data_IF_638730970123
#
_entry.id   IF_638730970123
#
_cell.length_a   1.000
_cell.length_b   1.000
_cell.length_c   1.000
_cell.angle_alpha   90.00
_cell.angle_beta   90.00
_cell.angle_gamma   90.00
#
_symmetry.space_group_name_H-M   'P 1'
#
loop_
_entity.id
_entity.type
_entity.pdbx_description
1 polymer ?
#
# COMPACT_ATOMS: atom_id res chain seq x y z
N UNK A 1 -13.88 -4.23 -5.85
CA UNK A 1 -14.34 -3.22 -5.01
C UNK A 1 -14.40 -4.23 -3.68
N UNK A 2 -14.32 -2.91 -2.25
CA UNK A 2 -14.31 -4.04 -1.40
C UNK A 2 -15.84 -2.99 -0.46
N UNK A 3 -17.06 -4.14 -0.50
CA UNK A 3 -18.08 -3.49 0.47
C UNK A 3 -18.28 -4.11 2.05
N UNK A 4 -17.54 -3.11 2.62
CA UNK A 4 -17.23 -3.48 4.13
C UNK A 4 -18.75 -4.22 4.80
N UNK A 5 -20.00 -3.55 4.57
CA UNK A 5 -21.38 -3.73 4.52
C UNK A 5 -21.65 -5.16 4.38
N UNK A 6 -20.89 -5.79 3.39
CA UNK A 6 -21.14 -7.25 3.46
C UNK A 6 -20.15 -8.02 4.02
N UNK A 7 -19.51 -7.58 4.70
CA UNK A 7 -18.44 -8.77 5.35
C UNK A 7 -18.84 -9.22 6.55
N UNK A 8 -19.02 -10.24 6.61
CA UNK A 8 -19.16 -11.48 7.80
C UNK A 8 -18.01 -11.74 8.29
N UNK A 9 -16.93 -11.44 8.35
CA UNK A 9 -15.80 -11.04 9.42
C UNK A 9 -15.34 -12.51 9.64
N UNK A 10 -15.73 -13.78 8.59
CA UNK A 10 -15.35 -14.94 8.84
C UNK A 10 -14.27 -15.34 8.53
N UNK A 11 -12.82 -14.70 8.72
CA UNK A 11 -11.33 -14.79 8.44
C UNK A 11 -10.60 -15.57 7.66
N UNK A 12 -11.53 -15.66 6.36
CA UNK A 12 -10.74 -16.61 5.30
C UNK A 12 -10.15 -16.28 4.28
N UNK A 13 -10.02 -14.53 4.09
CA UNK A 13 -9.22 -13.85 3.77
C UNK A 13 -7.64 -13.78 4.03
N UNK A 14 -8.09 -13.56 5.19
CA UNK A 14 -6.72 -13.52 6.58
C UNK A 14 -6.12 -14.70 5.91
N UNK A 15 -6.77 -15.74 6.32
CA UNK A 15 -6.07 -16.88 6.15
C UNK A 15 -5.56 -17.55 4.93
N UNK A 16 -5.77 -17.13 4.13
CA UNK A 16 -5.13 -17.18 2.18
C UNK A 16 -4.29 -16.55 2.06
N UNK A 17 -3.98 -15.37 2.72
CA UNK A 17 -3.05 -14.11 2.48
C UNK A 17 -1.70 -14.34 2.29
N UNK A 18 -0.85 -14.67 1.16
CA UNK A 18 0.69 -15.64 1.21
C UNK A 18 1.49 -14.43 2.01
N UNK A 19 1.33 -13.23 1.72
CA UNK A 19 1.90 -11.93 2.36
C UNK A 19 1.49 -11.40 3.26
N UNK A 20 0.57 -12.24 3.98
CA UNK A 20 0.27 -11.98 5.50
C UNK A 20 -0.37 -10.28 5.74
N UNK A 21 -1.12 -9.38 4.61
CA UNK A 21 -1.57 -8.35 4.50
C UNK A 21 -2.90 -7.93 5.18
N UNK A 22 -3.45 -8.74 5.40
CA UNK A 22 -4.66 -8.90 5.93
C UNK A 22 -4.97 -9.55 7.23
N UNK A 23 -5.63 -8.53 8.32
CA UNK A 23 -5.43 -8.85 9.56
C UNK A 23 -6.91 -8.68 9.82
N UNK A 24 -7.70 -9.06 10.57
CA UNK A 24 -8.54 -8.92 11.74
C UNK A 24 -8.31 -7.40 12.75
N UNK A 25 -9.49 -6.45 12.39
CA UNK A 25 -9.49 -5.00 12.77
C UNK A 25 -9.75 -5.45 14.42
N UNK A 26 -9.38 -4.28 14.76
CA UNK A 26 -9.20 -3.99 16.44
C UNK A 26 -10.35 -3.04 17.00
N UNK A 27 -10.85 -1.92 16.02
CA UNK A 27 -11.40 -1.10 15.64
C UNK A 27 -13.32 -1.43 16.03
N UNK A 28 -13.51 -0.84 17.21
CA UNK A 28 -14.64 -1.62 17.83
C UNK A 28 -15.82 -0.81 16.41
N UNK A 29 -16.11 -0.05 15.67
CA UNK A 29 -17.17 0.18 14.39
C UNK A 29 -16.83 -0.86 13.18
N UNK A 30 -15.63 -1.34 13.26
CA UNK A 30 -15.02 -2.37 12.08
C UNK A 30 -14.52 -3.78 12.91
N UNK A 31 -14.95 -4.02 14.08
CA UNK A 31 -14.85 -5.09 15.18
C UNK A 31 -14.44 -6.78 14.14
N UNK A 32 -13.40 -7.06 13.38
CA UNK A 32 -12.76 -8.44 13.31
C UNK A 32 -13.38 -7.82 11.87
N UNK A 33 -13.51 -7.53 10.99
CA UNK A 33 -13.80 -7.07 9.46
C UNK A 33 -11.93 -7.12 9.28
N UNK A 34 -11.83 -7.16 8.29
CA UNK A 34 -10.39 -6.94 7.39
C UNK A 34 -10.14 -5.27 7.34
N UNK A 35 -8.64 -6.07 8.10
CA UNK A 35 -7.87 -4.27 7.41
C UNK A 35 -6.33 -4.65 6.86
N UNK A 36 -5.76 -3.73 6.19
CA UNK A 36 -4.55 -3.71 5.65
C UNK A 36 -3.80 -3.53 6.82
N UNK A 37 -2.33 -4.38 6.46
CA UNK A 37 -0.94 -3.94 7.62
C UNK A 37 -0.01 -4.45 6.78
N UNK A 38 0.86 -3.28 6.46
CA UNK A 38 1.96 -3.59 5.84
C UNK A 38 3.56 -4.11 6.43
N UNK A 39 3.11 -4.45 7.63
CA UNK A 39 4.39 -4.78 8.57
C UNK A 39 5.34 -6.40 8.12
N UNK A 40 4.08 -6.92 7.73
CA UNK A 40 5.08 -8.45 7.06
C UNK A 40 5.02 -8.61 6.04
N UNK A 41 4.19 -7.89 4.65
CA UNK A 41 4.37 -7.85 3.38
C UNK A 41 3.81 -6.57 2.71
N UNK A 42 3.42 -6.92 2.02
CA UNK A 42 2.60 -6.25 1.01
C UNK A 42 1.56 -6.92 0.33
N UNK A 43 0.63 -5.79 -0.80
CA UNK A 43 -0.17 -6.82 -1.71
C UNK A 43 0.52 -6.97 -3.20
N UNK A 44 0.66 -7.58 -3.51
CA UNK A 44 0.77 -8.16 -4.99
C UNK A 44 -0.25 -7.86 -5.83
N UNK A 45 -0.21 -6.98 -7.10
CA UNK A 45 -0.97 -6.97 -8.01
C UNK A 45 -1.74 -8.20 -8.97
N UNK A 46 -0.78 -9.18 -8.83
CA UNK A 46 -0.99 -9.99 -9.43
C UNK A 46 -1.61 -11.61 -8.33
N UNK A 47 -2.26 -11.11 -7.45
CA UNK A 47 -2.74 -12.02 -6.24
C UNK A 47 -3.95 -11.57 -6.00
N UNK A 48 -5.06 -12.39 -6.06
CA UNK A 48 -6.66 -12.19 -5.92
C UNK A 48 -7.03 -13.30 -5.02
N UNK A 49 -6.32 -14.09 -4.10
CA UNK A 49 -6.93 -15.04 -3.45
C UNK A 49 -7.60 -14.85 -2.23
N UNK A 50 -7.98 -13.40 -1.96
CA UNK A 50 -8.60 -13.27 -1.03
C UNK A 50 -9.89 -12.93 -1.52
N UNK A 51 -10.13 -12.48 -2.88
CA UNK A 51 -11.44 -12.32 -3.65
C UNK A 51 -12.08 -13.82 -3.50
N UNK A 52 -11.63 -14.96 -4.19
CA UNK A 52 -11.64 -16.23 -4.17
C UNK A 52 -12.34 -17.00 -3.25
N UNK A 53 -11.78 -16.16 -2.16
CA UNK A 53 -12.30 -16.89 -1.45
C UNK A 53 -13.20 -16.35 -0.37
N UNK A 54 -13.79 -15.27 -0.89
CA UNK A 54 -14.99 -14.41 -0.26
C UNK A 54 -16.36 -14.57 -0.45
N UNK A 55 -17.26 -15.75 0.74
CA UNK A 55 -18.29 -16.22 0.10
C UNK A 55 -19.24 -14.88 0.33
N UNK A 56 -19.35 -13.90 0.75
CA UNK A 56 -20.32 -12.43 0.41
C UNK A 56 -19.96 -11.62 -0.20
N UNK A 57 -19.01 -11.76 -1.27
CA UNK A 57 -18.04 -11.25 -2.42
C UNK A 57 -17.91 -9.77 -1.74
N UNK A 58 -17.67 -9.59 -0.74
CA UNK A 58 -17.09 -8.48 -0.08
C UNK A 58 -16.22 -7.83 -0.55
N UNK A 59 -15.20 -9.05 -1.02
CA UNK A 59 -14.02 -8.30 -1.41
C UNK A 59 -14.07 -8.97 -3.04
N UNK A 60 -14.60 -7.70 -4.02
CA UNK A 60 -14.60 -8.39 -5.29
C UNK A 60 -13.56 -7.72 -6.01
N UNK A 61 -13.21 -8.55 -7.22
CA UNK A 61 -12.62 -8.44 -8.22
C UNK A 61 -12.78 -9.19 -9.70
N UNK A 62 -13.45 -8.72 -10.88
CA UNK A 62 -14.09 -9.20 -12.41
C UNK A 62 -12.76 -10.47 -12.90
N UNK A 63 -11.57 -9.62 -12.49
CA UNK A 63 -10.21 -10.43 -12.88
C UNK A 63 -8.91 -9.78 -12.47
N UNK A 64 -7.86 -10.55 -12.60
CA UNK A 64 -6.69 -10.31 -12.19
C UNK A 64 -6.14 -8.64 -12.62
N UNK A 65 -6.45 -8.87 -13.65
CA UNK A 65 -6.01 -7.60 -14.80
C UNK A 65 -6.91 -5.95 -14.42
N UNK A 66 -7.90 -6.36 -13.76
CA UNK A 66 -8.83 -4.73 -12.91
C UNK A 66 -8.12 -4.72 -11.25
N UNK A 67 -6.98 -5.13 -10.76
CA UNK A 67 -6.79 -5.61 -9.83
C UNK A 67 -5.48 -4.53 -10.12
N UNK A 68 -5.09 -4.51 -10.85
CA UNK A 68 -3.77 -3.62 -10.85
C UNK A 68 -4.13 -2.29 -11.49
N UNK A 69 -5.39 -1.86 -11.86
CA UNK A 69 -6.02 -0.63 -11.82
C UNK A 69 -6.99 0.07 -10.67
N UNK A 70 -7.26 -1.26 -9.79
CA UNK A 70 -7.87 -1.04 -8.63
C UNK A 70 -7.71 -0.06 -6.83
N UNK A 71 -7.58 1.07 -7.28
CA UNK A 71 -6.89 2.12 -5.93
C UNK A 71 -7.70 2.04 -4.79
N UNK A 72 -6.96 1.37 -3.53
CA UNK A 72 -7.45 0.73 -2.46
C UNK A 72 -6.97 1.80 -1.64
N UNK A 73 -6.14 3.20 -1.77
CA UNK A 73 -5.26 3.95 -0.87
C UNK A 73 -4.56 4.47 -1.63
N UNK A 74 -3.59 5.09 -1.15
CA UNK A 74 -2.54 6.12 -1.68
C UNK A 74 -1.60 6.07 -0.69
N UNK A 75 0.23 6.16 -1.74
CA UNK A 75 1.05 6.62 -0.10
C UNK A 75 1.07 8.02 -0.30
N UNK A 76 1.92 7.87 1.39
CA UNK A 76 1.90 9.48 1.86
C UNK A 76 3.25 9.41 2.29
N UNK A 77 4.26 10.51 1.66
CA UNK A 77 5.56 10.73 2.23
C UNK A 77 5.91 11.73 3.74
N UNK A 78 6.45 11.11 4.49
CA UNK A 78 6.73 11.67 5.81
C UNK A 78 8.33 11.97 5.52
N UNK A 79 8.82 13.35 5.29
CA UNK A 79 10.09 13.64 4.78
C UNK A 79 10.83 13.82 6.01
N UNK A 80 10.21 13.99 7.23
CA UNK A 80 11.52 14.20 8.39
C UNK A 80 11.43 12.44 8.79
N UNK A 81 10.93 11.79 8.40
CA UNK A 81 11.20 10.22 9.19
C UNK A 81 12.24 9.72 7.98
N UNK A 82 12.76 10.61 6.54
CA UNK A 82 12.92 9.93 5.12
C UNK A 82 15.08 9.75 5.47
N UNK A 83 15.13 9.05 5.52
CA UNK A 83 16.91 8.58 5.56
C UNK A 83 17.73 9.60 5.00
N UNK A 84 17.32 9.98 3.86
CA UNK A 84 17.96 10.73 2.86
C UNK A 84 17.61 12.08 3.58
N UNK A 85 16.95 12.28 4.12
CA UNK A 85 16.46 13.60 4.82
C UNK A 85 17.50 13.37 6.37
N UNK A 86 17.14 12.69 7.44
CA UNK A 86 17.60 12.56 8.51
C UNK A 86 19.30 12.34 8.54
N UNK A 87 19.65 10.84 7.51
CA UNK A 87 20.95 10.77 7.81
C UNK A 87 21.77 10.91 6.44
N UNK A 88 21.29 11.66 5.57
CA UNK A 88 21.98 12.21 4.25
C UNK A 88 22.26 11.42 3.73
N UNK A 89 21.70 9.67 3.16
CA UNK A 89 21.76 8.69 2.87
C UNK A 89 21.31 8.56 1.65
N UNK A 90 22.01 8.26 0.45
CA UNK A 90 21.47 7.52 -1.00
C UNK A 90 20.31 7.09 -0.46
N UNK A 91 18.77 7.38 -1.00
CA UNK A 91 17.81 5.63 -1.00
C UNK A 91 16.88 6.14 -1.93
N UNK A 92 16.29 4.80 -2.48
CA UNK A 92 15.22 5.07 -3.78
C UNK A 92 14.11 3.70 -3.45
N UNK A 93 14.34 3.03 -2.74
CA UNK A 93 13.90 1.82 -2.06
C UNK A 93 12.29 1.75 -2.35
N UNK A 94 11.85 2.47 -2.51
CA UNK A 94 10.31 3.09 -2.27
C UNK A 94 9.94 3.22 -3.79
N UNK A 95 10.62 3.96 -4.71
CA UNK A 95 10.48 4.00 -6.36
C UNK A 95 10.60 2.49 -7.13
N UNK A 96 11.90 2.25 -6.57
CA UNK A 96 12.51 0.78 -7.16
C UNK A 96 11.22 -0.52 -6.81
N UNK A 97 10.19 -0.28 -6.20
CA UNK A 97 9.51 -1.48 -5.53
C UNK A 97 7.80 -0.87 -6.25
N UNK A 98 8.46 -0.06 -6.05
CA UNK A 98 6.79 0.51 -7.23
C UNK A 98 6.19 -0.15 -8.34
N UNK A 99 5.06 -0.91 -8.21
CA UNK A 99 4.82 -2.04 -9.03
C UNK A 99 4.27 -1.06 -10.25
N UNK A 100 3.52 0.15 -10.26
CA UNK A 100 2.57 1.19 -11.04
C UNK A 100 3.69 2.41 -11.30
N UNK A 101 5.04 2.20 -10.82
CA UNK A 101 5.69 3.65 -11.12
C UNK A 101 5.02 5.10 -10.32
N UNK A 102 4.70 4.75 -9.65
CA UNK A 102 4.31 6.23 -9.10
C UNK A 102 5.06 6.97 -8.04
N UNK A 103 5.94 6.33 -7.47
CA UNK A 103 7.01 7.02 -6.93
C UNK A 103 8.09 7.69 -8.11
N UNK A 104 8.65 8.95 -8.47
CA UNK A 104 9.83 9.00 -8.81
C UNK A 104 10.29 9.61 -7.86
N UNK A 105 11.63 9.41 -7.91
CA UNK A 105 12.65 10.20 -7.26
C UNK A 105 13.46 11.58 -8.03
N UNK A 106 13.10 12.51 -7.48
CA UNK A 106 13.58 13.96 -8.04
C UNK A 106 14.83 14.81 -6.97
N UNK A 107 15.68 15.45 -7.64
CA UNK A 107 16.45 15.96 -6.40
C UNK A 107 15.73 16.64 -5.87
N UNK A 108 16.67 16.99 -4.31
CA UNK A 108 16.12 17.69 -3.28
C UNK A 108 16.38 19.08 -3.54
N UNK A 109 17.61 19.51 -4.16
CA UNK A 109 18.15 20.52 -4.87
C UNK A 109 17.44 20.96 -6.19
N UNK A 110 16.51 21.54 -6.27
CA UNK A 110 16.21 22.24 -8.32
C UNK A 110 17.74 22.50 -8.76
N UNK A 111 18.03 23.01 -8.60
CA UNK A 111 19.51 23.69 -9.20
C UNK A 111 20.71 23.20 -9.16
N UNK A 112 20.78 21.77 -8.29
CA UNK A 112 21.87 20.69 -8.78
C UNK A 112 21.37 19.33 -8.33
N UNK A 113 21.46 18.80 -9.85
CA UNK A 113 20.69 17.47 -10.45
C UNK A 113 21.68 16.29 -9.90
N UNK A 114 23.07 16.81 -8.95
CA UNK A 114 23.69 15.75 -8.08
C UNK A 114 23.34 15.73 -6.63
N UNK A 115 22.56 16.64 -6.48
CA UNK A 115 21.85 16.38 -5.33
C UNK A 115 21.14 14.80 -4.56
N UNK A 116 20.51 15.03 -3.42
CA UNK A 116 20.20 13.69 -2.99
C UNK A 116 18.90 13.53 -3.36
N UNK A 117 18.34 12.69 -4.07
CA UNK A 117 16.90 12.38 -4.68
C UNK A 117 15.87 12.17 -3.63
N UNK A 118 14.55 12.84 -3.40
CA UNK A 118 13.67 12.43 -2.58
C UNK A 118 12.60 11.79 -3.79
N UNK A 119 11.60 10.98 -2.33
CA UNK A 119 10.58 10.65 -3.55
C UNK A 119 9.27 11.55 -3.54
N UNK A 120 8.78 11.40 -4.76
CA UNK A 120 7.57 12.25 -5.08
C UNK A 120 6.38 11.10 -5.60
N UNK A 121 5.37 11.42 -4.82
CA UNK A 121 4.10 10.17 -4.80
C UNK A 121 3.14 10.62 -5.70
N UNK A 122 3.06 9.95 -7.06
CA UNK A 122 2.11 9.82 -8.03
C UNK A 122 0.36 9.67 -7.30
N UNK A 123 -0.31 10.64 -6.91
CA UNK A 123 -1.49 9.66 -5.77
C UNK A 123 -2.69 9.32 -7.14
N UNK A 124 -2.49 9.61 -8.10
CA UNK A 124 -3.50 9.33 -9.56
C UNK A 124 -3.37 7.73 -9.87
N UNK A 125 -2.00 7.40 -10.34
CA UNK A 125 -1.29 6.06 -10.01
C UNK A 125 -0.63 5.18 -9.05
N UNK A 126 -0.74 5.39 -7.56
CA UNK A 126 -1.12 4.50 -6.53
C UNK A 126 -2.16 3.51 -6.39
N UNK A 127 -1.92 2.36 -6.34
CA UNK A 127 -2.94 1.64 -5.96
C UNK A 127 -3.03 1.41 -4.70
N UNK A 128 -1.85 1.92 -3.62
CA UNK A 128 -2.43 1.67 -2.38
C UNK A 128 -1.65 0.21 -2.05
N UNK A 129 -0.71 -0.55 -2.55
CA UNK A 129 -0.36 -1.66 -2.22
C UNK A 129 0.57 -1.63 -1.16
N UNK A 130 1.40 -0.65 -0.66
CA UNK A 130 2.30 -1.28 0.56
C UNK A 130 3.36 -1.34 0.57
N UNK A 131 4.12 -1.59 -0.24
CA UNK A 131 5.03 -2.01 -1.41
C UNK A 131 6.37 -1.15 -0.34
N UNK A 132 6.16 -0.04 -0.43
CA UNK A 132 6.85 1.00 -0.54
C UNK A 132 6.99 1.44 0.95
N UNK A 133 5.77 1.30 1.88
CA UNK A 133 6.15 0.97 3.16
C UNK A 133 6.53 -0.10 3.82
N UNK A 134 5.97 -1.29 3.34
CA UNK A 134 7.25 -2.50 3.95
C UNK A 134 8.61 -2.73 3.68
N UNK A 135 9.03 -2.31 2.79
CA UNK A 135 9.92 -1.79 2.15
C UNK A 135 11.27 -0.42 2.58
N UNK A 136 10.61 -0.01 3.09
CA UNK A 136 11.12 1.22 3.79
C UNK A 136 12.21 1.17 4.88
N UNK A 137 13.56 1.49 4.52
CA UNK A 137 14.58 0.97 5.42
C UNK A 137 14.58 1.98 6.82
N UNK A 138 13.57 2.58 7.01
CA UNK A 138 13.61 3.90 8.21
C UNK A 138 12.69 3.00 9.02
N UNK A 139 13.75 3.70 10.55
CA UNK A 139 13.14 3.24 11.57
C UNK A 139 13.02 4.16 12.86
N UNK A 140 12.17 4.21 13.91
CA UNK A 140 11.37 3.13 14.29
C UNK A 140 10.29 3.27 13.39
N UNK A 141 9.64 4.55 12.28
CA UNK A 141 8.80 4.38 11.67
C UNK A 141 8.91 4.64 10.49
N UNK A 142 8.05 4.17 9.72
CA UNK A 142 8.50 4.37 8.05
C UNK A 142 8.41 5.72 7.45
N UNK A 143 8.64 5.95 6.68
CA UNK A 143 9.06 7.38 5.88
C UNK A 143 8.24 7.74 4.73
N UNK A 144 7.45 6.71 4.57
CA UNK A 144 6.05 6.03 3.56
C UNK A 144 5.21 5.21 3.81
N UNK A 145 4.23 6.16 4.29
CA UNK A 145 3.04 4.71 4.60
C UNK A 145 1.34 4.69 3.45
N UNK A 146 0.71 3.96 3.95
CA UNK A 146 -0.55 3.88 3.02
C UNK A 146 -1.71 4.47 3.50
N UNK A 147 -2.38 5.25 2.98
CA UNK A 147 -3.78 5.57 3.73
C UNK A 147 -4.42 5.08 2.72
N UNK A 148 -5.78 3.98 3.34
CA UNK A 148 -6.91 3.58 2.83
C UNK A 148 -7.59 4.57 2.57
N UNK A 149 -8.01 4.34 1.11
CA UNK A 149 -9.49 4.72 1.00
C UNK A 149 -10.72 4.09 1.39
N UNK A 150 -11.95 4.86 1.61
CA UNK A 150 -13.36 3.96 2.22
C UNK A 150 -13.84 4.02 0.79
N UNK A 151 -13.96 4.30 0.03
CA UNK A 151 -14.29 3.73 -1.67
C UNK A 151 -12.70 3.80 -2.34
N UNK A 152 -12.92 2.38 -2.65
CA UNK A 152 -11.65 2.13 -3.94
C UNK A 152 -12.17 2.85 -5.47
N UNK A 153 -11.27 3.05 -6.04
CA UNK A 153 -11.67 3.48 -7.68
C UNK A 153 -10.99 2.54 -8.41
N UNK A 154 -11.15 2.65 -9.86
CA UNK A 154 -10.41 1.94 -11.22
C UNK A 154 -10.12 3.42 -11.23
N UNK A 155 -8.51 3.38 -11.38
CA UNK A 155 -7.55 4.41 -12.21
C UNK A 155 -6.85 4.15 -13.50
#
# INVERSE_FOLDING_TARGET
MCIRDSCTACQLCVSVCPNQVLRPSGDLKHLMQREMSYERGYCRPECAKCAEVCPTDAIHLADLTEKSSVQIGHAVWVAQNCIVNTDGVSCGNCARHCPTGAILMVPKDADDEKSLKIPVVNTERCIGCGACENLCPSRPFSAIYVEGHEMHRII
#
